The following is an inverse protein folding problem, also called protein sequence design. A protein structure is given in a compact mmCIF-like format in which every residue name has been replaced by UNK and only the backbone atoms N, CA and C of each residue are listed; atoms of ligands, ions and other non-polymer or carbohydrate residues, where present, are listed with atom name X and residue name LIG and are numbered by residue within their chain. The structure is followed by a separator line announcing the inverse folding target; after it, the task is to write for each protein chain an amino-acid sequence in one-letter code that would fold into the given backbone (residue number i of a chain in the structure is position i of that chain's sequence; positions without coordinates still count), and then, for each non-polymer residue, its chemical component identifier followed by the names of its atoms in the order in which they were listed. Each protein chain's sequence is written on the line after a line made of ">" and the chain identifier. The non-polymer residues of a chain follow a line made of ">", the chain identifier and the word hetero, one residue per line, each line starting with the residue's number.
data_IF_250958180228
#
_entry.id   IF_250958180228
#
_cell.length_a   1.000
_cell.length_b   1.000
_cell.length_c   1.000
_cell.angle_alpha   90.00
_cell.angle_beta   90.00
_cell.angle_gamma   90.00
#
_symmetry.space_group_name_H-M   'P 1'
#
loop_
_entity.id
_entity.type
_entity.pdbx_description
1 polymer ?
#
# COMPACT_ATOMS: atom_id res chain seq x y z
N UNK A 1 -30.40 -11.41 -5.97
CA UNK A 1 -29.72 -11.12 -4.89
C UNK A 1 -29.15 -9.56 -5.42
N UNK A 2 -29.53 -8.49 -4.23
CA UNK A 2 -29.81 -7.36 -4.37
C UNK A 2 -28.58 -6.29 -5.00
N UNK A 3 -28.77 -5.80 -5.83
CA UNK A 3 -28.00 -4.96 -6.43
C UNK A 3 -27.22 -3.90 -5.58
N UNK A 4 -26.14 -4.05 -5.28
CA UNK A 4 -25.02 -3.45 -4.89
C UNK A 4 -23.79 -3.27 -5.34
N UNK A 5 -23.28 -2.29 -4.16
CA UNK A 5 -21.90 -1.76 -4.71
C UNK A 5 -20.50 -3.01 -4.71
N UNK A 6 -20.81 -4.17 -3.74
CA UNK A 6 -20.23 -4.94 -3.45
C UNK A 6 -20.23 -5.92 -4.35
N UNK A 7 -21.30 -6.35 -4.93
CA UNK A 7 -22.06 -7.24 -5.75
C UNK A 7 -21.41 -7.03 -7.06
N UNK A 8 -21.63 -5.30 -7.86
CA UNK A 8 -21.06 -5.14 -8.93
C UNK A 8 -20.07 -4.75 -9.31
N UNK A 9 -18.92 -4.03 -8.41
CA UNK A 9 -18.10 -3.30 -8.61
C UNK A 9 -17.02 -3.77 -7.74
N UNK A 10 -16.96 -4.46 -6.19
CA UNK A 10 -15.55 -4.71 -5.43
C UNK A 10 -15.41 -6.29 -5.93
N UNK A 11 -16.43 -6.91 -5.36
CA UNK A 11 -16.31 -8.37 -5.92
C UNK A 11 -16.35 -9.08 -6.99
N UNK A 12 -16.52 -8.51 -8.10
CA UNK A 12 -15.91 -8.26 -9.61
C UNK A 12 -14.64 -7.83 -9.92
N UNK A 13 -14.00 -6.73 -9.17
CA UNK A 13 -12.66 -6.20 -9.29
C UNK A 13 -11.81 -7.17 -8.92
N UNK A 14 -12.01 -7.39 -7.59
CA UNK A 14 -11.36 -8.67 -6.60
C UNK A 14 -10.77 -9.65 -7.40
N UNK A 15 -12.28 -10.51 -8.02
CA UNK A 15 -12.05 -11.93 -8.94
C UNK A 15 -11.16 -11.40 -9.79
N UNK A 16 -11.32 -10.68 -10.15
CA UNK A 16 -10.16 -9.93 -11.63
C UNK A 16 -8.52 -10.18 -11.19
N UNK A 17 -8.61 -9.27 -9.98
CA UNK A 17 -6.98 -8.93 -9.86
C UNK A 17 -6.50 -10.74 -9.33
N UNK A 18 -7.24 -11.34 -8.40
CA UNK A 18 -7.16 -12.98 -8.38
C UNK A 18 -6.72 -13.72 -9.66
N UNK A 19 -7.33 -13.59 -10.75
CA UNK A 19 -6.90 -14.14 -11.84
C UNK A 19 -5.93 -13.84 -12.09
N UNK A 20 -5.33 -12.46 -12.06
CA UNK A 20 -3.68 -11.72 -12.36
C UNK A 20 -3.05 -12.07 -11.42
N UNK A 21 -3.32 -13.37 -9.91
CA UNK A 21 -1.88 -13.38 -9.42
C UNK A 21 -1.99 -13.14 -8.14
N UNK A 22 -2.81 -11.97 -7.90
CA UNK A 22 -2.97 -11.54 -6.27
C UNK A 22 -4.04 -12.49 -5.43
N UNK A 23 -2.99 -12.78 -4.25
CA UNK A 23 -3.91 -13.54 -3.21
C UNK A 23 -4.48 -12.87 -2.01
N UNK A 24 -5.94 -13.16 -2.38
CA UNK A 24 -6.62 -12.73 -1.20
C UNK A 24 -6.63 -12.91 0.22
N UNK A 25 -6.58 -12.22 1.04
CA UNK A 25 -6.47 -12.46 2.70
C UNK A 25 -7.89 -11.44 2.92
N UNK A 26 -7.87 -12.08 4.38
CA UNK A 26 -8.84 -11.48 5.19
C UNK A 26 -7.79 -10.68 6.17
N UNK A 27 -8.96 -9.23 6.96
CA UNK A 27 -7.73 -8.93 7.87
C UNK A 27 -7.32 -9.35 9.06
N UNK A 28 -8.01 -10.31 9.24
CA UNK A 28 -7.49 -11.58 10.53
C UNK A 28 -6.44 -12.50 10.02
N UNK A 29 -6.21 -12.87 9.09
CA UNK A 29 -5.04 -13.77 8.53
C UNK A 29 -3.56 -12.67 8.25
N UNK A 30 -3.76 -11.29 7.96
CA UNK A 30 -2.40 -10.78 8.05
C UNK A 30 -1.79 -10.01 9.33
N UNK A 31 -2.36 -10.46 10.87
CA UNK A 31 -1.68 -10.56 11.94
C UNK A 31 -0.63 -9.65 11.65
N UNK A 32 -1.41 -7.87 11.46
CA UNK A 32 -1.10 -6.57 12.19
C UNK A 32 -0.74 -6.42 13.17
N UNK A 33 0.42 -5.82 13.67
CA UNK A 33 0.78 -5.40 14.85
C UNK A 33 -0.29 -4.55 15.59
N UNK A 34 -1.12 -3.54 14.75
CA UNK A 34 -2.26 -2.77 15.42
C UNK A 34 -2.96 -2.81 14.10
N UNK A 35 -4.00 -1.67 14.53
CA UNK A 35 -5.36 -1.14 13.42
C UNK A 35 -4.59 0.23 13.13
N UNK A 36 -3.42 0.61 13.73
CA UNK A 36 -2.63 1.92 13.74
C UNK A 36 -1.60 1.70 12.41
N UNK A 37 -0.88 0.52 12.68
CA UNK A 37 0.44 -0.28 11.60
C UNK A 37 -0.11 -0.32 10.04
N UNK A 38 0.06 0.31 9.21
CA UNK A 38 0.27 0.25 7.80
C UNK A 38 0.68 -1.19 7.23
N UNK A 39 1.83 -1.39 7.56
CA UNK A 39 2.72 -2.61 7.10
C UNK A 39 2.48 -3.51 8.16
N UNK A 40 2.31 -4.69 6.83
CA UNK A 40 2.45 -6.08 7.25
C UNK A 40 4.02 -6.08 7.56
N UNK A 41 4.29 -6.14 9.07
CA UNK A 41 5.84 -6.05 9.32
C UNK A 41 6.32 -7.43 9.06
N UNK A 42 5.79 -8.64 9.28
CA UNK A 42 5.92 -9.91 9.15
C UNK A 42 6.18 -10.63 7.62
N UNK A 43 5.33 -10.04 6.93
CA UNK A 43 5.51 -10.35 5.26
C UNK A 43 6.52 -9.61 5.09
N UNK A 44 6.94 -8.08 5.19
CA UNK A 44 7.96 -7.38 4.63
C UNK A 44 9.41 -7.92 5.16
N UNK A 45 9.73 -8.45 6.85
CA UNK A 45 10.47 -9.52 7.18
C UNK A 45 11.10 -10.24 6.04
N UNK A 46 10.25 -11.20 6.12
CA UNK A 46 10.60 -12.75 5.31
C UNK A 46 10.77 -12.11 3.69
N UNK A 47 10.25 -11.04 3.12
CA UNK A 47 10.27 -10.09 1.61
C UNK A 47 11.80 -9.94 1.79
N UNK A 48 12.43 -9.15 2.75
CA UNK A 48 13.85 -8.56 2.40
C UNK A 48 14.67 -9.65 2.68
N UNK A 49 14.44 -10.64 3.42
CA UNK A 49 15.56 -11.93 3.52
C UNK A 49 15.04 -13.04 2.20
N UNK A 50 14.58 -12.81 1.59
CA UNK A 50 14.15 -13.74 0.45
C UNK A 50 14.76 -13.22 -1.23
N UNK A 51 14.52 -11.61 -0.77
CA UNK A 51 15.13 -10.98 -2.05
C UNK A 51 16.26 -10.48 -2.14
N UNK A 52 17.18 -10.29 -0.50
CA UNK A 52 18.59 -9.87 -0.41
C UNK A 52 19.52 -11.10 0.21
N UNK A 53 18.74 -12.20 0.30
CA UNK A 53 19.00 -13.52 0.71
C UNK A 53 19.19 -13.33 2.34
N UNK A 54 19.59 -13.96 3.29
CA UNK A 54 19.65 -14.00 4.03
C UNK A 54 20.57 -12.78 5.14
N UNK A 55 20.08 -11.88 5.59
CA UNK A 55 20.59 -10.81 5.98
C UNK A 55 20.99 -10.72 7.73
N UNK A 56 21.23 -9.81 8.51
CA UNK A 56 21.16 -9.99 10.30
C UNK A 56 19.64 -9.07 10.05
N UNK A 57 18.87 -9.39 11.63
CA UNK A 57 18.14 -8.97 12.39
C UNK A 57 18.17 -7.13 12.51
N UNK A 58 19.54 -6.65 12.77
CA UNK A 58 19.82 -5.87 13.05
C UNK A 58 19.59 -5.07 11.57
N UNK A 59 20.43 -5.37 10.53
CA UNK A 59 20.15 -4.93 9.24
C UNK A 59 18.42 -4.83 8.37
N UNK A 60 17.82 -5.52 8.68
CA UNK A 60 16.23 -5.52 9.16
C UNK A 60 16.32 -4.54 9.75
N UNK A 61 15.99 -4.13 11.04
CA UNK A 61 15.59 -3.50 11.92
C UNK A 61 16.13 -1.89 11.22
N UNK A 62 17.29 -1.56 10.59
CA UNK A 62 17.94 -0.79 10.19
C UNK A 62 16.58 0.02 8.96
N UNK A 63 16.65 -1.27 8.11
CA UNK A 63 15.14 -0.84 6.92
C UNK A 63 14.17 -0.70 7.12
N UNK A 64 13.56 -1.48 8.32
CA UNK A 64 12.03 -1.05 8.84
C UNK A 64 12.09 0.11 9.42
N UNK A 65 12.86 0.65 10.01
CA UNK A 65 13.21 1.77 10.94
C UNK A 65 13.18 3.34 10.01
N UNK A 66 13.84 2.89 8.75
CA UNK A 66 14.14 3.57 7.55
C UNK A 66 13.10 3.86 6.75
N UNK A 67 12.26 3.11 6.44
CA UNK A 67 10.67 3.96 6.35
C UNK A 67 9.96 3.83 7.64
N UNK A 68 9.94 3.25 8.21
CA UNK A 68 8.75 3.62 9.52
C UNK A 68 8.58 5.10 10.35
N UNK A 69 9.84 5.75 10.37
CA UNK A 69 10.59 6.78 11.31
C UNK A 69 10.20 8.07 10.23
N UNK A 70 9.98 7.53 8.64
CA UNK A 70 9.54 9.05 8.28
C UNK A 70 8.16 9.05 8.14
N UNK A 71 8.19 10.91 7.64
CA UNK A 71 7.02 11.54 7.71
C UNK A 71 6.16 11.13 6.66
N UNK A 72 4.71 11.68 6.38
CA UNK A 72 3.80 11.87 5.21
C UNK A 72 4.16 13.07 4.30
N UNK A 73 5.42 14.05 4.75
CA UNK A 73 5.60 14.87 4.28
C UNK A 73 6.26 15.34 2.82
N UNK A 74 6.53 15.99 1.72
CA UNK A 74 6.93 15.63 0.45
C UNK A 74 8.38 15.43 0.46
N UNK A 75 9.08 16.10 1.50
CA UNK A 75 10.31 15.29 0.95
C UNK A 75 10.76 13.98 1.36
N UNK A 76 9.70 13.57 2.82
CA UNK A 76 9.72 12.39 3.38
C UNK A 76 9.26 11.56 1.91
N UNK A 77 8.50 11.18 1.19
CA UNK A 77 7.45 10.79 0.48
C UNK A 77 8.47 11.02 -0.92
N UNK A 78 9.29 11.54 -1.77
CA UNK A 78 10.36 11.73 -2.56
C UNK A 78 11.42 10.87 -2.15
N UNK A 79 11.74 10.79 -0.44
CA UNK A 79 12.68 9.76 -0.41
C UNK A 79 12.62 7.80 -0.02
N UNK A 80 11.11 8.18 0.20
CA UNK A 80 10.63 6.84 0.17
C UNK A 80 10.16 5.90 -0.94
N UNK A 81 9.55 6.93 -1.94
CA UNK A 81 9.83 6.53 -3.22
C UNK A 81 10.99 6.30 -3.93
N UNK A 82 12.16 6.53 -3.69
CA UNK A 82 13.23 6.03 -3.83
C UNK A 82 13.58 5.48 -3.34
N UNK A 83 13.10 5.39 -1.99
CA UNK A 83 13.57 3.99 -1.32
C UNK A 83 13.30 2.33 -1.99
N UNK A 84 12.08 2.76 -2.44
CA UNK A 84 11.04 1.88 -2.79
C UNK A 84 11.51 1.02 -4.45
N UNK A 85 12.09 2.43 -4.94
CA UNK A 85 12.55 1.87 -6.20
C UNK A 85 13.61 1.32 -6.76
N UNK A 86 14.82 2.07 -5.79
CA UNK A 86 16.02 1.77 -5.91
C UNK A 86 16.81 0.84 -4.66
N UNK A 87 15.72 0.99 -3.48
CA UNK A 87 16.64 -0.13 -2.67
C UNK A 87 17.16 1.43 -0.96
N UNK A 88 17.34 0.47 0.06
CA UNK A 88 17.67 1.16 1.25
C UNK A 88 19.20 0.60 1.32
N UNK A 89 19.66 2.08 1.46
CA UNK A 89 21.24 2.13 1.77
C UNK A 89 22.02 1.96 2.81
N UNK A 90 22.30 0.56 3.56
CA UNK A 90 22.51 0.06 4.74
C UNK A 90 23.93 -0.44 5.27
N UNK A 91 24.45 0.29 5.84
CA UNK A 91 25.47 -0.19 6.55
C UNK A 91 26.05 -1.26 7.54
N UNK A 92 26.26 -2.22 7.20
CA UNK A 92 26.90 -3.43 7.42
C UNK A 92 27.61 -3.60 8.51
N UNK A 93 27.85 -3.33 10.29
CA UNK A 93 28.70 -2.64 10.92
C UNK A 93 29.82 -3.84 10.74
N UNK A 94 29.34 -5.10 11.11
CA UNK A 94 30.34 -5.90 11.09
C UNK A 94 31.31 -6.14 9.86
N UNK A 95 31.01 -6.07 8.26
CA UNK A 95 31.60 -5.63 7.20
C UNK A 95 32.11 -4.65 7.03
N UNK A 96 31.92 -3.26 7.88
CA UNK A 96 32.15 -1.97 7.73
C UNK A 96 31.50 -1.70 6.36
N UNK A 97 31.15 -1.88 5.45
CA UNK A 97 30.30 -2.02 4.01
C UNK A 97 28.84 -1.50 4.10
N UNK A 98 28.64 -0.46 3.09
CA UNK A 98 27.46 0.04 2.57
C UNK A 98 26.94 -0.91 2.01
N UNK A 99 25.61 -1.55 1.99
CA UNK A 99 24.71 -2.60 0.95
C UNK A 99 23.63 -1.60 0.86
N UNK A 100 23.21 -2.04 -0.90
CA UNK A 100 21.48 -1.85 -1.23
C UNK A 100 20.57 -2.96 -0.65
N UNK A 101 19.51 -2.96 -0.10
CA UNK A 101 18.50 -3.44 0.53
C UNK A 101 17.47 -3.05 -0.48
N UNK A 102 16.59 -4.13 -1.24
CA UNK A 102 15.74 -3.74 -2.13
C UNK A 102 14.70 -4.73 -1.45
N UNK A 103 13.32 -3.60 -1.72
CA UNK A 103 12.06 -3.83 -0.71
C UNK A 103 11.06 -4.71 -1.45
N UNK A 104 11.49 -4.77 -3.19
CA UNK A 104 10.39 -5.42 -4.37
C UNK A 104 12.02 -5.88 -5.60
N UNK A 105 11.53 -7.04 -5.89
CA UNK A 105 12.65 -8.01 -6.74
C UNK A 105 12.11 -7.51 -7.95
N UNK A 106 12.35 -6.70 -8.75
CA UNK A 106 12.16 -6.32 -9.65
C UNK A 106 12.45 -7.05 -11.41
N UNK A 107 13.03 -7.91 -10.71
CA UNK A 107 13.93 -9.01 -11.61
C UNK A 107 13.30 -9.67 -11.90
N UNK A 108 12.51 -11.02 -10.36
CA UNK A 108 11.90 -11.87 -10.85
C UNK A 108 10.74 -11.96 -9.31
N UNK A 109 9.61 -11.19 -10.43
CA UNK A 109 8.55 -10.93 -10.01
C UNK A 109 7.97 -12.34 -8.58
N UNK A 110 7.90 -13.37 -9.66
CA UNK A 110 7.63 -14.36 -8.25
C UNK A 110 8.13 -14.29 -7.18
N UNK A 111 9.28 -13.56 -6.82
CA UNK A 111 9.99 -13.81 -5.58
C UNK A 111 9.01 -12.21 -4.77
N UNK A 112 8.20 -11.66 -5.15
CA UNK A 112 7.42 -10.82 -4.60
C UNK A 112 5.94 -11.49 -4.11
N UNK A 113 5.35 -11.28 -3.03
CA UNK A 113 4.33 -11.77 -2.56
C UNK A 113 3.75 -10.30 -3.06
N UNK A 114 1.87 -10.65 -3.45
CA UNK A 114 0.52 -9.83 -4.08
C UNK A 114 -0.46 -10.38 -3.39
N UNK A 115 -0.50 -9.57 -2.20
CA UNK A 115 -2.14 -9.88 -1.34
C UNK A 115 -2.98 -8.69 -1.49
N UNK A 116 -4.17 -9.07 -1.92
CA UNK A 116 -5.28 -8.08 -2.29
C UNK A 116 -6.04 -8.43 -0.86
N UNK A 117 -6.91 -6.92 -0.19
CA UNK A 117 -7.08 -7.46 1.33
C UNK A 117 -8.24 -6.48 0.58
N UNK A 118 -9.48 -6.84 1.35
CA UNK A 118 -10.78 -6.09 1.03
C UNK A 118 -11.38 -5.63 2.96
N UNK A 119 -11.93 -4.50 2.69
CA UNK A 119 -12.46 -3.82 3.52
C UNK A 119 -11.71 -4.00 5.27
N UNK A 120 -10.65 -3.48 4.98
CA UNK A 120 -9.81 -3.30 6.01
C UNK A 120 -9.64 -2.11 6.67
N UNK A 121 -9.79 -2.31 8.46
CA UNK A 121 -10.10 -1.01 8.85
C UNK A 121 -8.75 -0.36 9.30
N UNK A 122 -8.57 0.96 9.69
CA UNK A 122 -7.26 1.23 10.18
C UNK A 122 -8.17 2.75 11.23
N UNK A 123 -7.85 2.50 12.19
CA UNK A 123 -8.05 3.60 13.36
C UNK A 123 -6.39 4.31 13.93
N UNK A 124 -7.04 5.37 14.28
CA UNK A 124 -6.30 6.40 15.01
C UNK A 124 -7.08 7.41 15.65
N UNK A 125 -7.30 8.62 15.60
CA UNK A 125 -8.23 9.40 16.31
C UNK A 125 -9.77 9.63 15.39
N UNK A 126 -9.60 8.95 14.19
CA UNK A 126 -11.12 8.35 13.49
C UNK A 126 -10.70 7.13 12.81
N UNK A 127 -11.42 6.37 12.63
CA UNK A 127 -11.48 5.64 11.08
C UNK A 127 -11.83 5.18 10.17
N UNK A 128 -11.19 4.98 9.17
CA UNK A 128 -11.28 4.39 7.29
C UNK A 128 -11.39 2.73 6.84
N UNK A 129 -12.04 2.71 6.35
CA UNK A 129 -12.40 1.76 5.72
C UNK A 129 -12.03 1.08 4.33
N UNK A 130 -11.01 1.45 3.34
CA UNK A 130 -10.74 1.23 1.76
C UNK A 130 -11.80 -0.11 1.90
N UNK A 131 -12.38 0.13 0.40
CA UNK A 131 -12.63 -0.97 0.04
C UNK A 131 -11.58 -1.99 -0.52
N UNK A 132 -10.58 -1.79 -1.41
CA UNK A 132 -9.42 -3.03 -1.51
C UNK A 132 -8.32 -2.16 -1.18
N UNK A 133 -7.29 -2.71 -0.46
CA UNK A 133 -5.82 -2.02 -0.78
C UNK A 133 -4.87 -3.44 -1.16
N UNK A 134 -3.77 -3.18 -1.82
CA UNK A 134 -3.19 -3.49 -2.54
C UNK A 134 -1.67 -3.32 -1.73
N UNK A 135 -1.30 -5.02 -1.30
CA UNK A 135 -0.13 -5.23 -0.87
C UNK A 135 1.04 -5.63 -1.45
N UNK A 136 2.46 -5.23 -1.46
CA UNK A 136 3.62 -6.30 -2.00
C UNK A 136 4.77 -6.26 -1.27
N UNK A 137 4.77 -7.64 -0.72
CA UNK A 137 5.93 -7.69 0.31
C UNK A 137 5.07 -7.11 1.70
N UNK A 138 3.95 -6.86 1.92
CA UNK A 138 3.68 -6.16 3.37
C UNK A 138 3.51 -4.51 3.38
N UNK A 139 4.10 -3.43 2.40
CA UNK A 139 3.25 -2.35 1.53
C UNK A 139 2.53 -2.39 0.94
N UNK A 140 1.67 -1.37 1.81
CA UNK A 140 0.62 -1.25 1.20
C UNK A 140 0.47 0.43 -0.25
N UNK A 141 0.51 -0.43 -1.13
CA UNK A 141 0.74 0.40 -2.02
C UNK A 141 -0.22 0.90 -3.04
N UNK A 142 -1.25 0.32 -3.11
CA UNK A 142 -2.87 0.81 -3.78
C UNK A 142 -3.76 0.89 -2.63
N UNK A 143 -5.09 1.72 -3.11
CA UNK A 143 -6.06 1.99 -2.68
C UNK A 143 -7.12 2.32 -3.76
N UNK A 144 -8.08 1.12 -3.57
CA UNK A 144 -9.01 1.46 -4.14
C UNK A 144 -10.60 1.52 -3.79
N UNK A 145 -11.07 2.76 -4.46
CA UNK A 145 -12.20 2.29 -3.46
C UNK A 145 -13.51 2.35 -4.87
N UNK A 146 -14.47 1.55 -4.71
CA UNK A 146 -15.88 1.11 -5.87
C UNK A 146 -17.27 1.78 -5.22
N UNK A 147 -18.07 2.41 -6.31
CA UNK A 147 -19.22 2.94 -6.13
C UNK A 147 -20.28 1.79 -7.19
N UNK A 148 -21.39 2.04 -6.78
CA UNK A 148 -22.26 1.30 -7.31
C UNK A 148 -22.50 2.08 -8.96
N UNK A 149 -21.74 1.24 -9.71
CA UNK A 149 -22.45 1.74 -11.04
C UNK A 149 -23.62 2.16 -11.70
N UNK A 150 -24.59 1.52 -10.91
CA UNK A 150 -25.93 1.67 -11.24
C UNK A 150 -26.49 2.68 -10.77
N UNK A 151 -25.70 3.64 -9.72
CA UNK A 151 -26.55 4.88 -9.30
C UNK A 151 -25.95 5.94 -10.18
N UNK A 152 -26.53 7.17 -10.22
CA UNK A 152 -26.28 8.69 -11.13
C UNK A 152 -25.43 9.28 -10.04
N UNK A 153 -25.76 8.87 -9.27
CA UNK A 153 -25.42 10.05 -8.06
C UNK A 153 -24.16 10.30 -7.26
N UNK A 154 -23.56 8.76 -7.63
CA UNK A 154 -22.62 7.86 -6.92
C UNK A 154 -21.29 7.81 -8.41
N UNK A 155 -20.54 8.69 -8.52
CA UNK A 155 -19.52 8.27 -9.25
C UNK A 155 -17.49 8.37 -8.65
N UNK A 156 -17.25 7.64 -9.87
CA UNK A 156 -15.53 7.52 -9.63
C UNK A 156 -15.02 8.93 -8.95
N UNK A 157 -15.24 10.40 -9.06
CA UNK A 157 -15.16 11.24 -8.54
C UNK A 157 -15.57 11.30 -7.09
N UNK A 158 -16.71 10.82 -6.75
CA UNK A 158 -16.81 10.62 -5.58
C UNK A 158 -15.84 9.51 -4.73
N UNK A 159 -15.50 8.17 -4.97
CA UNK A 159 -14.58 7.38 -4.78
C UNK A 159 -13.07 8.23 -4.64
N UNK A 160 -12.48 9.22 -5.72
CA UNK A 160 -11.56 10.23 -5.56
C UNK A 160 -11.57 10.78 -4.13
N UNK A 161 -12.85 11.59 -4.44
CA UNK A 161 -12.44 12.38 -2.96
C UNK A 161 -12.45 11.50 -1.59
N UNK A 162 -12.97 10.14 -1.69
CA UNK A 162 -12.88 9.70 -0.40
C UNK A 162 -11.33 9.20 0.00
N UNK A 163 -10.55 8.94 -1.17
CA UNK A 163 -9.41 8.87 -0.97
C UNK A 163 -8.37 9.51 -0.55
N UNK A 164 -8.82 11.12 -1.54
CA UNK A 164 -8.37 12.39 -0.57
C UNK A 164 -8.38 12.80 0.83
N UNK A 165 -9.79 12.17 1.42
CA UNK A 165 -10.26 12.55 2.87
C UNK A 165 -9.69 11.09 3.43
N UNK A 166 -9.61 9.78 3.10
CA UNK A 166 -8.43 9.14 3.92
C UNK A 166 -7.01 9.24 3.95
N UNK A 167 -6.66 10.26 2.61
CA UNK A 167 -5.15 10.81 3.14
C UNK A 167 -5.06 11.19 4.00
N UNK A 168 -6.06 12.60 4.47
CA UNK A 168 -6.07 13.62 5.54
C UNK A 168 -5.89 13.13 7.04
N UNK A 169 -6.76 11.83 7.02
CA UNK A 169 -7.46 10.78 7.86
C UNK A 169 -6.68 10.27 8.16
N UNK A 170 -5.92 9.44 7.64
CA UNK A 170 -4.92 8.23 8.31
C UNK A 170 -3.60 8.58 7.17
N UNK A 171 -2.77 9.45 7.30
CA UNK A 171 -1.54 10.04 6.56
C UNK A 171 0.14 9.14 6.99
N UNK A 172 -0.41 8.30 8.04
CA UNK A 172 0.78 6.85 8.09
C UNK A 172 0.44 5.91 7.12
N UNK A 173 -0.78 5.90 6.62
CA UNK A 173 -1.14 4.47 5.50
C UNK A 173 -0.82 5.50 4.08
N UNK A 174 -0.76 6.84 3.95
CA UNK A 174 -1.18 7.76 2.70
C UNK A 174 0.39 7.53 2.27
N UNK A 175 1.59 7.49 3.60
CA UNK A 175 2.99 7.85 3.55
C UNK A 175 3.34 6.27 2.55
N UNK A 176 2.35 5.54 2.37
CA UNK A 176 3.02 3.98 1.43
C UNK A 176 1.78 4.07 0.20
N UNK A 177 0.99 4.16 0.39
CA UNK A 177 0.05 4.35 -0.62
C UNK A 177 0.46 4.59 -1.98
N UNK A 178 0.98 4.58 -3.02
CA UNK A 178 1.51 5.01 -4.03
C UNK A 178 0.11 5.72 -5.38
N UNK A 179 -0.55 4.44 -5.15
CA UNK A 179 -1.67 4.83 -6.50
C UNK A 179 -3.30 4.81 -6.14
N UNK A 180 -3.69 5.58 -5.86
CA UNK A 180 -5.42 5.47 -5.61
C UNK A 180 -5.90 5.07 -7.17
N UNK A 181 -6.91 4.15 -6.89
CA UNK A 181 -7.79 3.65 -7.94
C UNK A 181 -9.82 3.75 -7.57
N UNK A 182 -9.73 4.71 -8.11
CA UNK A 182 -11.65 5.08 -8.07
C UNK A 182 -12.58 4.60 -9.09
N UNK A 183 -13.22 3.07 -8.67
CA UNK A 183 -14.03 2.29 -9.92
C UNK A 183 -15.51 2.93 -10.08
N UNK A 184 -16.20 3.26 -11.02
CA UNK A 184 -17.46 2.95 -10.80
C UNK A 184 -17.66 2.17 -12.02
N UNK A 185 -18.31 2.94 -13.24
CA UNK A 185 -18.80 2.24 -14.49
C UNK A 185 -17.15 2.02 -15.54
N UNK A 186 -16.14 2.65 -14.98
CA UNK A 186 -15.39 2.64 -15.55
C UNK A 186 -13.81 2.75 -14.04
N UNK A 187 -12.11 2.53 -14.18
CA UNK A 187 -10.97 2.78 -13.50
C UNK A 187 -10.72 3.75 -13.83
N UNK A 188 -10.44 4.88 -12.75
CA UNK A 188 -9.46 5.93 -12.74
C UNK A 188 -8.84 5.89 -11.96
N UNK A 189 -7.74 5.53 -12.12
CA UNK A 189 -6.33 5.86 -11.41
C UNK A 189 -5.29 6.82 -11.33
N UNK A 190 -4.83 7.48 -10.43
CA UNK A 190 -4.60 8.35 -10.38
C UNK A 190 -3.25 8.70 -9.09
N UNK A 191 -1.80 9.25 -9.15
CA UNK A 191 -0.90 9.11 -8.24
C UNK A 191 -1.49 10.06 -6.66
N UNK A 192 -0.80 8.76 -5.76
CA UNK A 192 -1.16 9.72 -4.53
C UNK A 192 -0.13 10.40 -4.62
N UNK A 193 0.29 11.86 -4.39
CA UNK A 193 1.51 12.90 -4.57
C UNK A 193 0.66 13.77 -3.41
N UNK A 194 1.63 13.55 -1.71
CA UNK A 194 1.48 14.52 -0.63
C UNK A 194 1.13 16.42 -0.62
N UNK A 195 1.89 16.30 -2.67
CA UNK A 195 2.58 17.40 -2.92
C UNK A 195 1.76 18.11 -3.94
N UNK A 196 1.30 17.48 -4.85
CA UNK A 196 0.90 18.41 -5.87
C UNK A 196 -0.32 18.81 -5.66
N UNK A 197 -0.66 18.89 -4.88
CA UNK A 197 -1.86 20.17 -4.81
C UNK A 197 -1.66 21.08 -4.63
N UNK A 198 -0.13 21.74 -4.36
CA UNK A 198 0.53 22.97 -4.01
C UNK A 198 0.96 23.67 -5.72
N UNK A 199 1.28 22.70 -6.88
CA UNK A 199 1.29 23.30 -7.97
C UNK A 199 -0.14 23.90 -8.36
N UNK A 200 -0.48 25.22 -8.46
CA UNK A 200 -1.65 26.28 -9.12
C UNK A 200 0.09 26.94 -10.04
N UNK A 201 -0.09 26.15 -11.35
CA UNK A 201 0.85 26.65 -12.08
C UNK A 201 -0.60 27.49 -13.14
#
# INVERSE_FOLDING_TARGET
>A
MPLTEKSLTETPFARKLISLGWTEKTPDELERESMEEPLLINNLKQAIERINGRIGQEEIKKVLNEIRLRSSGQEDGKKLLNNLKNGISVVFEKEKVAKRIYLFDYEHQENNEFILVRQMTFKKSQIIRPDILLYINGIPLVNIECKNPASISATWYDAYKEIQRYKLTIPELYKYVQIGIAIDQKAFYFPIVGWAENEKT
#
